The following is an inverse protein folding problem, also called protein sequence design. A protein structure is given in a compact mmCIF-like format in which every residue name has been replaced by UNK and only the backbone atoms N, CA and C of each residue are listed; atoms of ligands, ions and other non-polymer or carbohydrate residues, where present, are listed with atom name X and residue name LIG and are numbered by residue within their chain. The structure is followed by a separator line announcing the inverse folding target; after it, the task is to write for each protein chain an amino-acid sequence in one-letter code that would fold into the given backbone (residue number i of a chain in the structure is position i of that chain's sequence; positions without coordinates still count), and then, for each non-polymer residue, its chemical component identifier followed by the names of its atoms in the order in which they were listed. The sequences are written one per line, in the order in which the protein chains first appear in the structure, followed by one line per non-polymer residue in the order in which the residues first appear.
data_IF_057473368441
#
_entry.id   IF_057473368441
#
_cell.length_a   1.000
_cell.length_b   1.000
_cell.length_c   1.000
_cell.angle_alpha   90.00
_cell.angle_beta   90.00
_cell.angle_gamma   90.00
#
_symmetry.space_group_name_H-M   'P 1'
#
loop_
_entity.id
_entity.type
_entity.pdbx_description
1 polymer ?
#
# COMPACT_ATOMS: atom_id res chain seq x y z
N UNK A 1 14.04 12.42 13.76
CA UNK A 1 14.47 13.39 12.93
C UNK A 1 12.66 13.58 12.34
N UNK A 2 12.20 14.74 11.82
CA UNK A 2 10.92 14.82 11.07
C UNK A 2 11.18 14.63 9.00
N UNK A 3 11.18 13.31 8.86
CA UNK A 3 10.88 13.33 7.22
C UNK A 3 9.62 13.83 6.78
N UNK A 4 10.60 14.50 5.85
CA UNK A 4 9.82 15.45 4.86
C UNK A 4 9.06 14.86 3.81
N UNK A 5 7.81 14.68 3.75
CA UNK A 5 7.01 14.34 2.18
C UNK A 5 6.51 13.17 3.10
N UNK A 6 6.66 12.76 4.33
CA UNK A 6 5.74 12.05 5.11
C UNK A 6 4.39 12.07 5.62
N UNK A 7 4.08 13.63 5.73
CA UNK A 7 2.92 13.41 5.72
C UNK A 7 2.15 13.83 4.22
N UNK A 8 2.60 13.67 3.55
CA UNK A 8 2.12 13.75 1.92
C UNK A 8 1.82 12.50 1.74
N UNK A 9 2.79 11.61 1.65
CA UNK A 9 2.29 10.07 1.88
C UNK A 9 1.17 9.49 2.43
N UNK A 10 0.98 9.96 3.78
CA UNK A 10 -0.17 9.29 4.43
C UNK A 10 -1.47 10.08 3.81
N UNK A 11 -1.36 11.74 3.46
CA UNK A 11 -2.14 11.84 2.97
C UNK A 11 -3.00 11.28 1.91
N UNK A 12 -2.06 10.74 0.89
CA UNK A 12 -2.24 9.90 -0.41
C UNK A 12 -2.77 9.17 0.27
N UNK A 13 -2.17 8.12 1.02
CA UNK A 13 -2.71 6.55 1.19
C UNK A 13 -4.11 6.67 2.13
N UNK A 14 -4.41 7.38 2.86
CA UNK A 14 -5.94 7.72 3.26
C UNK A 14 -7.05 8.58 2.38
N UNK A 15 -6.54 9.30 1.48
CA UNK A 15 -7.53 9.70 0.54
C UNK A 15 -8.08 8.19 0.07
N UNK A 16 -7.39 7.05 -0.40
CA UNK A 16 -7.34 6.07 -0.77
C UNK A 16 -8.03 4.68 0.03
N UNK A 17 -8.01 5.65 1.25
CA UNK A 17 -8.96 4.71 2.41
C UNK A 17 -10.32 4.88 2.54
N UNK A 18 -11.13 4.74 1.41
CA UNK A 18 -12.80 4.80 1.89
C UNK A 18 -13.43 4.78 3.20
N UNK A 19 -13.46 3.03 3.78
CA UNK A 19 -13.67 2.42 4.67
C UNK A 19 -12.99 1.58 5.55
N UNK A 20 -12.06 0.98 4.49
CA UNK A 20 -11.29 -0.11 4.70
C UNK A 20 -10.12 -0.58 3.65
N UNK A 21 -8.71 -0.39 4.22
CA UNK A 21 -7.64 -1.38 3.40
C UNK A 21 -6.81 -1.66 3.89
N UNK A 22 -5.76 -2.52 3.29
CA UNK A 22 -4.73 -3.46 3.66
C UNK A 22 -3.64 -2.36 3.08
N UNK A 23 -2.92 -1.97 3.72
CA UNK A 23 -1.05 -1.72 3.30
C UNK A 23 -0.21 -2.28 3.38
N UNK A 24 0.42 -3.01 2.17
CA UNK A 24 1.40 -3.76 2.47
C UNK A 24 2.97 -2.82 2.17
N UNK A 25 3.78 -2.32 2.83
CA UNK A 25 5.04 -2.30 3.16
C UNK A 25 6.33 -3.36 3.14
N UNK A 26 6.68 -3.32 1.77
CA UNK A 26 8.35 -3.92 1.73
C UNK A 26 9.21 -2.47 1.52
N UNK A 27 10.30 -3.33 2.34
CA UNK A 27 11.55 -2.42 2.78
C UNK A 27 12.76 -3.39 2.09
N UNK A 28 14.04 -2.19 2.54
CA UNK A 28 15.12 -3.00 1.84
C UNK A 28 15.39 -4.07 2.84
N UNK A 29 15.00 -4.09 4.03
CA UNK A 29 15.40 -5.91 4.54
C UNK A 29 14.47 -7.04 4.31
N UNK A 30 13.71 -6.73 2.91
CA UNK A 30 13.00 -7.81 2.56
C UNK A 30 11.96 -8.26 3.10
N UNK A 31 11.31 -7.93 4.53
CA UNK A 31 10.71 -8.45 5.15
C UNK A 31 8.99 -7.34 5.24
N UNK A 32 7.73 -8.34 4.38
CA UNK A 32 6.73 -7.35 4.42
C UNK A 32 6.07 -6.80 5.47
N UNK A 33 5.66 -5.76 5.87
CA UNK A 33 5.01 -5.56 6.80
C UNK A 33 3.84 -5.26 6.41
N UNK A 34 2.16 -5.60 6.89
CA UNK A 34 1.33 -5.61 6.74
C UNK A 34 0.30 -5.15 7.80
N UNK A 35 -0.52 -3.92 7.43
CA UNK A 35 -1.14 -3.05 8.40
C UNK A 35 -2.54 -2.62 7.61
N UNK A 36 -3.30 -3.08 8.23
CA UNK A 36 -5.17 -2.87 7.80
C UNK A 36 -5.25 -1.10 8.14
N UNK A 37 -6.12 -0.54 7.52
CA UNK A 37 -6.55 0.41 7.74
C UNK A 37 -8.45 0.82 7.69
N UNK A 38 -8.63 1.51 8.70
CA UNK A 38 -10.13 1.90 9.25
C UNK A 38 -10.43 3.64 8.45
N UNK A 39 -11.24 3.86 7.95
CA UNK A 39 -11.78 5.07 8.31
C UNK A 39 -12.79 5.35 8.93
N UNK A 40 -12.93 6.13 10.35
CA UNK A 40 -13.54 6.77 11.08
C UNK A 40 -13.97 8.05 11.23
N UNK A 41 -15.07 8.41 10.32
CA UNK A 41 -15.23 9.79 9.70
C UNK A 41 -14.18 10.47 9.12
N UNK A 42 -13.40 11.35 9.23
CA UNK A 42 -12.27 12.14 8.63
C UNK A 42 -11.14 11.58 9.10
N UNK A 43 -11.05 10.58 10.25
CA UNK A 43 -9.30 9.89 10.25
C UNK A 43 -9.20 8.54 9.76
N UNK A 44 -8.01 8.47 9.74
CA UNK A 44 -7.69 6.95 9.37
C UNK A 44 -7.01 5.89 10.50
N UNK A 45 -7.06 5.19 10.97
CA UNK A 45 -7.03 4.58 11.95
C UNK A 45 -6.01 3.70 11.03
N UNK A 46 -4.43 3.40 12.23
CA UNK A 46 -3.49 2.14 11.36
C UNK A 46 -3.72 1.25 12.12
N UNK A 47 -3.90 -0.14 11.94
CA UNK A 47 -4.22 -0.87 12.86
C UNK A 47 -5.09 -1.43 13.49
N UNK A 48 -5.12 -2.09 14.90
CA UNK A 48 -5.95 -2.45 15.73
C UNK A 48 -5.06 -1.76 16.85
N UNK A 49 -4.08 -1.37 17.39
CA UNK A 49 -3.06 -1.43 18.55
C UNK A 49 -2.88 0.26 18.24
N UNK A 50 -2.64 0.93 19.54
CA UNK A 50 -2.23 2.06 19.38
C UNK A 50 -1.21 2.79 18.84
N UNK A 51 -0.07 1.84 18.67
CA UNK A 51 1.14 2.26 18.26
C UNK A 51 1.78 1.65 16.98
N UNK A 52 0.54 0.98 16.45
CA UNK A 52 0.91 0.00 14.71
C UNK A 52 0.92 1.52 13.60
N UNK A 53 1.00 2.66 13.71
CA UNK A 53 0.83 4.07 13.22
C UNK A 53 2.28 3.94 13.84
N UNK A 54 3.02 4.17 14.54
CA UNK A 54 4.02 4.51 15.04
C UNK A 54 4.60 3.89 14.78
N UNK A 55 4.92 2.36 14.46
CA UNK A 55 5.35 1.13 14.00
C UNK A 55 5.68 1.42 12.57
N UNK A 56 4.26 1.47 11.88
CA UNK A 56 4.34 1.36 10.14
C UNK A 56 5.70 3.04 9.66
N UNK A 57 5.80 3.73 10.62
CA UNK A 57 6.22 4.96 10.28
C UNK A 57 7.85 4.87 10.52
N UNK A 58 8.01 4.21 11.29
CA UNK A 58 9.65 3.06 12.27
C UNK A 58 9.82 2.22 10.88
N UNK A 59 8.92 1.72 10.04
CA UNK A 59 9.65 0.80 9.43
C UNK A 59 9.96 1.49 8.05
N UNK A 60 9.41 3.24 7.70
CA UNK A 60 9.77 3.68 6.38
C UNK A 60 11.37 4.11 7.39
N UNK A 61 11.05 4.95 7.95
CA UNK A 61 12.70 5.37 8.66
C UNK A 61 13.61 4.61 8.66
N UNK A 62 13.18 3.18 8.99
CA UNK A 62 14.41 2.29 8.98
C UNK A 62 14.75 1.36 7.82
N UNK A 63 13.82 1.43 6.56
CA UNK A 63 14.08 0.36 5.97
C UNK A 63 13.79 1.35 4.36
N UNK A 64 14.01 2.48 4.34
CA UNK A 64 13.69 3.28 2.68
C UNK A 64 15.19 3.90 1.82
N UNK A 65 16.30 3.40 2.77
CA UNK A 65 17.43 4.10 2.49
C UNK A 65 18.08 3.58 0.84
N UNK A 66 17.49 2.88 -0.12
CA UNK A 66 17.49 2.76 -1.80
C UNK A 66 15.80 3.09 -2.22
N UNK A 67 15.02 1.99 -1.67
CA UNK A 67 14.14 1.90 -2.82
C UNK A 67 13.04 0.72 -1.72
N UNK A 68 11.85 1.14 -1.09
CA UNK A 68 10.83 0.83 -0.76
C UNK A 68 9.88 0.75 -1.84
N UNK A 69 8.74 0.00 -1.43
CA UNK A 69 6.90 -0.01 -2.22
C UNK A 69 6.07 -0.47 -1.07
N UNK A 70 5.15 0.58 -1.44
CA UNK A 70 3.39 0.21 -0.58
C UNK A 70 2.91 -0.55 -1.69
N UNK A 71 2.08 -1.66 -1.46
CA UNK A 71 0.74 -1.81 -2.01
C UNK A 71 -0.60 -1.47 -1.21
N UNK A 72 -0.93 -0.19 -1.35
CA UNK A 72 -2.53 -0.36 -0.98
C UNK A 72 -3.33 -1.38 -2.03
N UNK A 73 -4.14 -1.69 -0.80
CA UNK A 73 -5.45 -3.02 -1.25
C UNK A 73 -6.73 -2.04 -0.52
N UNK A 74 -7.55 -1.26 -1.21
CA UNK A 74 -8.92 -0.62 -1.03
C UNK A 74 -10.28 -1.62 -0.85
N UNK A 75 -11.02 -1.56 -0.26
CA UNK A 75 -12.39 -2.55 -0.35
C UNK A 75 -13.37 -1.01 -0.41
N UNK A 76 -13.92 -1.25 -1.56
CA UNK A 76 -15.06 -0.90 -2.21
C UNK A 76 -16.44 -1.28 -1.74
N UNK A 77 -17.12 -0.39 -2.10
CA UNK A 77 -18.56 -0.57 -1.91
C UNK A 77 -19.18 -1.08 -2.95
N UNK A 78 -18.17 -1.59 -3.96
CA UNK A 78 -19.02 -2.26 -5.50
C UNK A 78 -19.31 -3.73 -4.94
N UNK A 79 -20.11 -4.31 -5.53
CA UNK A 79 -20.07 -5.53 -5.40
C UNK A 79 -19.66 -6.15 -6.43
N UNK A 80 -18.80 -7.42 -6.76
CA UNK A 80 -18.52 -7.95 -7.96
C UNK A 80 -19.99 -9.09 -8.33
N UNK A 81 -20.66 -9.05 -9.32
CA UNK A 81 -21.98 -10.09 -9.78
C UNK A 81 -21.04 -11.72 -9.55
N UNK A 82 -20.13 -11.93 -9.83
CA UNK A 82 -19.57 -13.28 -10.00
C UNK A 82 -19.22 -13.99 -8.83
N UNK A 83 -18.57 -12.86 -7.66
CA UNK A 83 -17.92 -13.75 -6.78
C UNK A 83 -18.58 -13.60 -5.00
N UNK A 84 -19.80 -12.22 -5.43
CA UNK A 84 -20.37 -11.68 -4.43
C UNK A 84 -19.65 -11.33 -3.65
N UNK A 85 -18.47 -10.39 -3.54
CA UNK A 85 -17.34 -10.12 -2.97
C UNK A 85 -17.12 -8.59 -3.86
N UNK A 86 -16.72 -7.22 -2.33
CA UNK A 86 -16.24 -6.01 -2.66
C UNK A 86 -14.95 -6.44 -3.99
N UNK A 87 -15.06 -5.10 -4.44
CA UNK A 87 -14.41 -5.00 -5.56
C UNK A 87 -13.05 -4.58 -4.92
N UNK A 88 -12.06 -4.97 -5.21
CA UNK A 88 -10.86 -4.16 -4.08
C UNK A 88 -9.85 -3.39 -5.15
N UNK A 89 -9.45 -2.18 -4.98
CA UNK A 89 -8.52 -0.66 -5.93
C UNK A 89 -7.02 -1.73 -5.12
N UNK A 90 -6.30 -2.05 -5.88
CA UNK A 90 -4.76 -1.69 -5.92
C UNK A 90 -3.96 -0.74 -6.01
N UNK A 91 -3.59 -0.18 -5.63
CA UNK A 91 -2.80 0.78 -5.92
C UNK A 91 -0.89 0.25 -5.35
N UNK A 92 -0.08 0.52 -6.18
CA UNK A 92 1.46 0.59 -6.16
C UNK A 92 2.01 2.22 -5.76
N UNK A 93 2.95 2.11 -4.67
CA UNK A 93 3.95 2.85 -4.54
C UNK A 93 5.36 2.73 -4.53
N UNK A 94 6.34 3.11 -5.08
CA UNK A 94 7.44 3.15 -4.90
C UNK A 94 7.83 4.43 -3.87
N UNK A 95 8.81 4.07 -3.17
CA UNK A 95 9.35 5.47 -2.12
C UNK A 95 11.00 5.66 -2.36
N UNK A 96 11.12 6.71 -2.09
CA UNK A 96 12.37 6.55 -2.12
C UNK A 96 13.28 7.75 -0.87
N UNK A 97 14.10 7.28 -0.20
CA UNK A 97 14.39 8.46 0.58
C UNK A 97 16.28 8.80 0.24
N UNK A 98 16.40 10.32 0.22
CA UNK A 98 17.40 10.82 0.19
C UNK A 98 17.37 11.68 1.36
N UNK A 99 18.79 11.56 2.20
CA UNK A 99 18.54 12.06 3.58
C UNK A 99 17.37 12.09 4.28
N UNK A 100 16.59 13.08 4.66
CA UNK A 100 15.51 13.31 5.36
C UNK A 100 14.43 13.72 4.77
N UNK A 101 14.38 13.26 3.22
CA UNK A 101 13.30 13.76 2.27
C UNK A 101 12.84 12.08 1.51
N UNK A 102 11.57 11.81 2.05
CA UNK A 102 10.92 10.76 1.63
C UNK A 102 9.99 11.60 0.26
N UNK A 103 10.19 10.82 -0.83
CA UNK A 103 9.67 11.28 -2.01
C UNK A 103 9.20 9.64 -2.47
N UNK A 104 7.60 9.81 -3.17
CA UNK A 104 6.68 8.37 -3.83
C UNK A 104 6.21 8.54 -4.90
N UNK A 105 6.19 7.59 -5.67
CA UNK A 105 5.65 7.67 -7.19
C UNK A 105 4.90 6.46 -7.35
N UNK A 106 3.46 6.96 -7.64
CA UNK A 106 2.84 5.75 -7.78
C UNK A 106 2.63 5.49 -8.93
N UNK A 107 2.91 3.62 -9.04
CA UNK A 107 3.01 2.65 -10.73
C UNK A 107 2.32 3.23 -11.19
N UNK A 108 1.83 2.62 -12.51
CA UNK A 108 0.71 3.16 -13.36
C UNK A 108 0.13 1.99 -13.27
N UNK A 109 -1.23 1.17 -12.97
CA UNK A 109 -2.48 0.21 -13.76
C UNK A 109 -1.63 -1.17 -13.91
N UNK A 110 -0.91 -0.69 -14.96
CA UNK A 110 -0.40 -1.61 -16.17
C UNK A 110 1.28 -2.42 -15.21
N UNK A 111 1.65 -1.55 -14.65
CA UNK A 111 3.01 -2.57 -13.65
C UNK A 111 2.33 -2.40 -13.06
N UNK A 112 1.08 -1.82 -12.31
CA UNK A 112 0.46 -2.75 -10.64
C UNK A 112 0.01 -4.19 -11.66
N UNK A 113 -0.82 -4.14 -12.32
CA UNK A 113 -0.97 -5.27 -12.90
C UNK A 113 -0.18 -6.52 -12.99
N UNK A 114 1.04 -6.28 -13.73
CA UNK A 114 1.90 -6.88 -14.03
C UNK A 114 2.59 -7.31 -12.39
N UNK A 115 3.20 -6.84 -11.75
CA UNK A 115 3.35 -6.72 -10.11
C UNK A 115 2.84 -7.90 -9.65
N UNK A 116 1.52 -7.65 -9.57
CA UNK A 116 0.25 -8.71 -9.01
C UNK A 116 0.36 -10.30 -9.54
N UNK A 117 0.16 -10.14 -10.95
CA UNK A 117 -0.07 -11.34 -11.86
C UNK A 117 1.03 -12.32 -12.17
N UNK A 118 2.29 -11.60 -12.24
CA UNK A 118 3.69 -12.41 -12.57
C UNK A 118 4.13 -12.75 -10.93
N UNK A 119 5.45 -14.13 -11.35
CA UNK A 119 5.58 -15.24 -10.91
C UNK A 119 7.19 -14.32 -10.72
N UNK A 120 7.59 -13.57 -9.28
CA UNK A 120 8.93 -12.79 -8.95
C UNK A 120 9.99 -13.61 -9.66
N UNK A 121 9.76 -14.91 -9.38
CA UNK A 121 10.70 -15.75 -9.58
C UNK A 121 11.26 -16.30 -10.90
N UNK A 122 9.95 -16.60 -11.60
CA UNK A 122 9.81 -17.44 -12.75
C UNK A 122 9.89 -16.99 -14.20
N UNK A 123 9.07 -15.55 -13.75
CA UNK A 123 8.64 -14.79 -14.56
C UNK A 123 7.18 -15.19 -15.55
N UNK A 124 6.34 -15.89 -15.05
CA UNK A 124 5.39 -17.06 -15.37
C UNK A 124 3.79 -16.27 -15.12
N UNK A 125 3.19 -16.31 -15.61
CA UNK A 125 2.02 -15.67 -15.30
C UNK A 125 1.35 -16.45 -14.25
N UNK A 126 0.64 -16.00 -12.85
CA UNK A 126 -0.12 -16.14 -12.12
C UNK A 126 -1.74 -15.90 -12.32
N UNK A 127 -2.53 -16.88 -11.63
CA UNK A 127 -3.56 -16.87 -11.92
C UNK A 127 -4.24 -15.78 -11.21
N UNK A 128 -5.10 -15.31 -11.97
CA UNK A 128 -5.67 -13.83 -11.74
C UNK A 128 -6.54 -13.64 -10.53
N UNK A 129 -6.30 -12.52 -9.70
CA UNK A 129 -7.07 -12.22 -8.33
C UNK A 129 -8.54 -11.84 -9.05
N UNK A 130 -9.42 -12.59 -9.10
CA UNK A 130 -10.99 -11.53 -9.26
C UNK A 130 -11.30 -10.37 -8.41
N UNK A 131 -12.25 -9.78 -8.86
CA UNK A 131 -12.63 -8.39 -7.88
C UNK A 131 -11.42 -7.69 -8.01
N UNK A 132 -10.45 -7.23 -8.42
CA UNK A 132 -9.81 -6.32 -8.65
C UNK A 132 -9.74 -5.72 -9.43
N UNK A 133 -9.67 -4.40 -9.15
CA UNK A 133 -9.33 -2.81 -10.54
C UNK A 133 -7.79 -2.38 -10.02
N UNK A 134 -7.04 -2.34 -10.87
CA UNK A 134 -5.42 -2.02 -11.05
C UNK A 134 -5.94 -0.65 -10.88
N UNK A 135 -5.12 0.18 -10.27
CA UNK A 135 -4.98 2.04 -10.26
C UNK A 135 -4.35 2.77 -9.98
#
# INVERSE_FOLDING_TARGET
MTIKGLNQLLAELESHCPKQAILTFLGSDGQPFVINLYRQGNQVKYGEEAYSQELFLRRIDSCCDSVASIVLRSFTSEIDPMTQLPIKELRGYLLKRQGNHLEFEKISPETMFACQNTDAQTGEPLALEQSVRYC
#
